data_IF_694343712246
#
_entry.id   IF_694343712246
#
_cell.length_a   1.000
_cell.length_b   1.000
_cell.length_c   1.000
_cell.angle_alpha   90.00
_cell.angle_beta   90.00
_cell.angle_gamma   90.00
#
_symmetry.space_group_name_H-M   'P 1'
#
loop_
_entity.id
_entity.type
_entity.pdbx_description
1 polymer ?
#
# COMPACT_ATOMS: atom_id res chain seq x y z
N UNK A 1 -37.89 55.68 -14.59
CA UNK A 1 -37.15 54.76 -14.59
C UNK A 1 -36.61 53.88 -13.61
N UNK A 2 -37.58 53.08 -13.65
CA UNK A 2 -37.62 52.42 -12.08
C UNK A 2 -37.17 50.33 -12.90
N UNK A 3 -37.89 49.77 -13.77
CA UNK A 3 -38.02 48.55 -14.02
C UNK A 3 -36.87 48.47 -14.92
N UNK A 4 -35.89 49.36 -15.96
CA UNK A 4 -34.89 48.24 -16.14
C UNK A 4 -33.52 48.05 -15.38
N UNK A 5 -33.43 49.00 -14.44
CA UNK A 5 -32.46 48.83 -13.23
C UNK A 5 -32.78 47.35 -12.29
N UNK A 6 -33.78 47.20 -12.25
CA UNK A 6 -34.47 45.62 -11.50
C UNK A 6 -34.24 44.67 -12.93
N UNK A 7 -34.44 44.76 -13.91
CA UNK A 7 -34.24 43.63 -14.53
C UNK A 7 -32.74 43.48 -14.61
N UNK A 8 -31.86 44.43 -15.04
CA UNK A 8 -29.93 44.38 -14.97
C UNK A 8 -29.91 43.92 -13.25
N UNK A 9 -30.45 44.32 -12.74
CA UNK A 9 -30.00 43.23 -11.15
C UNK A 9 -30.01 42.07 -10.90
N UNK A 10 -31.67 41.75 -11.53
CA UNK A 10 -31.83 40.14 -11.48
C UNK A 10 -31.33 39.10 -12.68
N UNK A 11 -30.39 39.54 -13.92
CA UNK A 11 -29.71 39.47 -14.58
C UNK A 11 -28.00 38.92 -13.73
N UNK A 12 -27.74 39.86 -13.46
CA UNK A 12 -26.10 40.19 -12.56
C UNK A 12 -26.93 38.75 -11.38
N UNK A 13 -27.44 38.84 -10.76
CA UNK A 13 -27.48 37.46 -9.76
C UNK A 13 -28.11 36.31 -10.07
N UNK A 14 -28.31 36.31 -11.24
CA UNK A 14 -28.48 35.11 -11.93
C UNK A 14 -27.44 34.47 -12.68
N UNK A 15 -26.45 35.35 -12.84
CA UNK A 15 -25.35 35.17 -13.62
C UNK A 15 -24.21 34.67 -12.18
N UNK A 16 -24.46 35.41 -11.02
CA UNK A 16 -23.80 35.16 -9.79
C UNK A 16 -23.78 33.43 -9.86
N UNK A 17 -24.88 33.10 -9.68
CA UNK A 17 -25.45 32.24 -9.06
C UNK A 17 -25.39 31.45 -10.02
N UNK A 18 -25.36 31.23 -11.56
CA UNK A 18 -24.79 30.22 -12.13
C UNK A 18 -23.30 29.98 -11.91
N UNK A 19 -22.33 31.25 -11.74
CA UNK A 19 -21.24 30.85 -11.89
C UNK A 19 -20.59 30.06 -10.50
N UNK A 20 -21.02 30.43 -9.33
CA UNK A 20 -20.97 29.89 -8.04
C UNK A 20 -21.20 28.52 -8.20
N UNK A 21 -22.55 27.78 -8.87
CA UNK A 21 -22.86 26.69 -8.67
C UNK A 21 -21.26 25.68 -10.11
N UNK A 22 -21.32 26.63 -10.74
CA UNK A 22 -19.75 25.77 -11.89
C UNK A 22 -18.45 25.90 -11.38
N UNK A 23 -18.10 26.77 -10.19
CA UNK A 23 -17.37 26.81 -9.17
C UNK A 23 -17.70 25.49 -8.30
N UNK A 24 -18.66 25.35 -7.84
CA UNK A 24 -18.69 24.79 -7.10
C UNK A 24 -18.76 22.90 -7.58
N UNK A 25 -19.14 23.05 -8.76
CA UNK A 25 -18.91 21.82 -9.17
C UNK A 25 -17.32 21.29 -10.22
N UNK A 26 -17.42 22.60 -10.48
CA UNK A 26 -15.74 22.17 -10.57
C UNK A 26 -14.64 21.96 -9.16
N UNK A 27 -14.68 22.62 -8.27
CA UNK A 27 -14.02 21.97 -6.95
C UNK A 27 -14.66 20.71 -6.65
N UNK A 28 -15.82 20.43 -6.68
CA UNK A 28 -16.08 19.18 -6.38
C UNK A 28 -15.44 17.85 -7.25
N UNK A 29 -15.66 18.02 -8.56
CA UNK A 29 -15.04 17.23 -9.53
C UNK A 29 -13.45 17.11 -9.13
N UNK A 30 -12.88 18.38 -9.11
CA UNK A 30 -11.30 17.97 -8.25
C UNK A 30 -11.05 17.53 -7.39
N UNK A 31 -11.91 17.66 -6.39
CA UNK A 31 -11.52 17.05 -4.79
C UNK A 31 -11.59 15.46 -5.21
N UNK A 32 -13.07 14.86 -5.92
CA UNK A 32 -12.96 13.74 -6.18
C UNK A 32 -12.07 13.19 -7.39
N UNK A 33 -11.41 13.58 -8.24
CA UNK A 33 -10.41 13.33 -8.90
C UNK A 33 -9.32 13.17 -8.10
N UNK A 34 -8.88 14.52 -7.33
CA UNK A 34 -7.65 14.22 -6.42
C UNK A 34 -7.82 12.67 -5.41
N UNK A 35 -8.66 12.44 -4.81
CA UNK A 35 -8.88 11.03 -3.54
C UNK A 35 -9.14 10.13 -4.73
N UNK A 36 -9.58 9.16 -5.71
CA UNK A 36 -9.17 8.77 -6.80
C UNK A 36 -7.70 8.54 -6.99
N UNK A 37 -7.02 9.49 -7.35
CA UNK A 37 -5.67 9.19 -8.12
C UNK A 37 -4.84 8.81 -6.88
N UNK A 38 -5.32 9.21 -5.02
CA UNK A 38 -4.74 8.73 -4.41
C UNK A 38 -4.81 7.56 -3.67
N UNK A 39 -6.15 7.04 -3.89
CA UNK A 39 -6.75 5.96 -3.79
C UNK A 39 -5.68 4.69 -4.79
N UNK A 40 -5.85 5.56 -5.86
CA UNK A 40 -5.06 4.81 -6.95
C UNK A 40 -3.63 4.22 -6.77
N UNK A 41 -2.80 5.13 -6.16
CA UNK A 41 -1.16 5.22 -5.90
C UNK A 41 -1.26 4.22 -4.90
N UNK A 42 -2.19 4.03 -3.98
CA UNK A 42 -2.25 3.39 -2.99
C UNK A 42 -2.29 1.79 -2.74
N UNK A 43 -3.40 1.33 -3.47
CA UNK A 43 -3.67 0.33 -4.55
C UNK A 43 -2.24 -0.38 -4.88
N UNK A 44 -1.70 0.37 -5.95
CA UNK A 44 -0.55 0.10 -6.62
C UNK A 44 0.84 -0.17 -5.84
N UNK A 45 1.04 1.08 -4.86
CA UNK A 45 1.75 0.58 -3.97
C UNK A 45 1.91 -0.87 -3.58
N UNK A 46 0.40 -1.19 -3.03
CA UNK A 46 0.05 -2.30 -1.99
C UNK A 46 0.19 -3.90 -3.21
N UNK A 47 -0.27 -3.47 -4.19
CA UNK A 47 0.46 -4.57 -5.16
C UNK A 47 1.68 -4.92 -5.26
N UNK A 48 2.35 -3.82 -5.59
CA UNK A 48 3.85 -4.01 -5.87
C UNK A 48 4.33 -4.55 -4.38
N UNK A 49 4.12 -4.30 -3.25
CA UNK A 49 4.84 -3.93 -1.84
C UNK A 49 4.50 -5.89 -1.71
N UNK A 50 2.86 -6.13 -1.84
CA UNK A 50 2.76 -7.75 -2.01
C UNK A 50 2.98 -8.73 -2.48
N UNK A 51 3.46 -8.08 -4.12
CA UNK A 51 3.81 -9.16 -5.06
C UNK A 51 5.76 -9.13 -5.05
N UNK A 52 6.39 -8.28 -4.35
CA UNK A 52 7.70 -8.58 -4.04
C UNK A 52 8.07 -9.17 -3.01
N UNK A 53 6.78 -9.15 -1.69
CA UNK A 53 6.95 -10.22 -0.67
C UNK A 53 6.90 -11.16 -0.79
N UNK A 54 5.19 -11.59 -1.90
CA UNK A 54 4.98 -13.34 -1.71
C UNK A 54 6.01 -13.80 -3.17
N UNK A 55 6.75 -13.08 -3.76
CA UNK A 55 8.19 -13.63 -4.83
C UNK A 55 9.51 -13.95 -3.36
N UNK A 56 9.24 -13.16 -3.11
CA UNK A 56 10.95 -13.48 -2.11
C UNK A 56 10.65 -14.61 -1.18
N UNK A 57 9.14 -14.63 -0.47
CA UNK A 57 8.75 -15.90 0.46
C UNK A 57 8.67 -17.28 -0.72
N UNK A 58 8.17 -16.87 -1.53
CA UNK A 58 8.24 -18.66 -2.51
C UNK A 58 9.14 -19.01 -2.40
N UNK A 59 10.31 -18.11 -3.04
CA UNK A 59 11.65 -17.99 -3.53
C UNK A 59 12.29 -19.19 -2.13
N UNK A 60 12.32 -18.43 -0.90
CA UNK A 60 12.34 -18.91 0.24
C UNK A 60 11.95 -20.26 0.95
N UNK A 61 11.22 -20.53 0.59
CA UNK A 61 10.15 -21.61 0.68
C UNK A 61 11.02 -22.74 -0.41
N UNK A 62 10.62 -22.16 -1.50
CA UNK A 62 11.08 -23.76 -2.07
C UNK A 62 12.70 -23.73 -2.12
N UNK A 63 13.75 -23.11 -1.41
CA UNK A 63 14.56 -23.33 -1.45
C UNK A 63 15.26 -23.53 0.19
N UNK A 64 14.17 -23.42 1.08
CA UNK A 64 14.34 -24.21 2.49
C UNK A 64 14.24 -25.69 2.60
N UNK A 65 14.84 -25.72 3.73
CA UNK A 65 14.99 -27.32 4.32
C UNK A 65 14.33 -27.73 5.82
N UNK A 66 14.01 -26.53 6.34
CA UNK A 66 13.36 -26.60 7.54
C UNK A 66 12.30 -24.83 7.85
N UNK A 67 11.75 -25.46 8.04
CA UNK A 67 10.82 -23.61 8.54
C UNK A 67 9.93 -24.19 10.13
N UNK A 68 10.66 -23.34 11.08
CA UNK A 68 10.18 -23.00 12.01
C UNK A 68 9.64 -21.45 12.76
N UNK A 69 8.38 -21.72 13.75
CA UNK A 69 7.68 -20.44 14.23
C UNK A 69 8.37 -20.41 15.77
N UNK A 70 9.85 -19.42 15.95
CA UNK A 70 10.68 -19.35 17.16
C UNK A 70 9.22 -18.68 18.08
N UNK A 71 8.58 -17.44 17.53
CA UNK A 71 8.05 -16.81 18.28
C UNK A 71 5.87 -16.32 17.42
N UNK A 72 5.59 -15.85 17.79
CA UNK A 72 4.02 -15.73 16.90
C UNK A 72 4.59 -14.93 16.34
N UNK A 73 5.18 -14.08 16.20
CA UNK A 73 5.52 -12.89 15.56
C UNK A 73 6.21 -13.14 14.99
N UNK A 74 7.43 -14.06 14.36
CA UNK A 74 8.36 -14.70 13.75
C UNK A 74 8.53 -15.66 13.37
N UNK A 75 8.94 -15.89 12.05
CA UNK A 75 9.40 -17.29 11.55
C UNK A 75 10.44 -17.33 11.20
N UNK A 76 11.46 -18.11 10.97
CA UNK A 76 12.54 -19.07 10.67
C UNK A 76 12.66 -19.83 9.48
N UNK A 77 13.23 -19.82 8.59
CA UNK A 77 13.58 -20.51 7.30
C UNK A 77 14.65 -20.74 7.31
N UNK A 78 15.29 -22.19 7.30
CA UNK A 78 16.57 -22.24 6.83
C UNK A 78 16.64 -22.70 5.35
N UNK A 79 17.64 -22.18 4.51
CA UNK A 79 17.11 -21.94 2.89
C UNK A 79 18.64 -22.21 2.31
N UNK A 80 18.94 -22.58 1.26
CA UNK A 80 20.24 -23.17 0.92
C UNK A 80 20.40 -22.37 0.01
N UNK A 81 21.39 -21.70 0.11
CA UNK A 81 22.57 -20.52 -1.03
C UNK A 81 23.88 -21.17 -1.43
N UNK A 82 23.69 -21.44 -2.62
CA UNK A 82 24.68 -21.52 -3.60
C UNK A 82 25.59 -20.02 -3.16
N UNK A 83 26.70 -20.08 -2.84
CA UNK A 83 27.71 -19.43 -2.58
C UNK A 83 28.33 -18.88 -4.08
N UNK A 84 29.54 -17.76 -4.34
CA UNK A 84 29.59 -17.38 -5.09
C UNK A 84 31.06 -18.69 -5.86
N UNK A 85 31.24 -18.97 -5.03
CA UNK A 85 32.11 -20.26 -4.88
C UNK A 85 31.89 -22.11 -5.45
N UNK A 86 30.21 -21.79 -5.85
CA UNK A 86 29.45 -23.28 -5.87
C UNK A 86 29.35 -23.74 -5.11
N UNK A 87 29.65 -23.81 -3.49
CA UNK A 87 29.39 -24.00 -2.43
C UNK A 87 28.64 -24.19 -2.02
N UNK A 88 27.41 -25.54 -1.92
CA UNK A 88 25.88 -24.99 -0.94
C UNK A 88 26.12 -24.72 0.21
N UNK A 89 25.80 -23.55 0.62
CA UNK A 89 25.42 -22.70 2.20
C UNK A 89 24.03 -22.79 2.82
N UNK A 90 23.68 -23.34 4.23
CA UNK A 90 22.62 -23.25 4.64
C UNK A 90 22.20 -21.81 5.93
N UNK A 91 21.71 -20.89 5.10
CA UNK A 91 21.59 -19.81 5.45
C UNK A 91 20.19 -19.09 6.69
N UNK A 92 20.16 -19.04 7.12
CA UNK A 92 18.73 -18.33 7.83
C UNK A 92 18.33 -17.18 7.90
N UNK A 93 16.90 -17.60 6.84
CA UNK A 93 16.24 -16.13 6.89
C UNK A 93 15.07 -15.92 7.55
N UNK A 94 15.04 -14.91 8.07
CA UNK A 94 13.57 -14.49 9.34
C UNK A 94 12.58 -13.60 8.89
N UNK A 95 11.43 -14.01 8.78
CA UNK A 95 10.56 -12.78 8.58
C UNK A 95 9.88 -12.81 10.15
N UNK A 96 10.00 -11.26 10.49
CA UNK A 96 9.23 -10.67 11.70
C UNK A 96 8.05 -9.62 11.25
N UNK A 97 6.91 -9.80 11.96
CA UNK A 97 5.74 -9.19 12.23
C UNK A 97 5.38 -7.94 12.90
N UNK A 98 5.12 -6.80 12.78
CA UNK A 98 5.21 -6.00 13.63
C UNK A 98 4.07 -6.79 14.37
N UNK A 99 3.10 -5.56 15.37
CA UNK A 99 2.43 -5.68 16.65
C UNK A 99 1.01 -5.51 15.61
N UNK A 100 0.76 -5.67 14.47
CA UNK A 100 -0.77 -5.21 13.83
C UNK A 100 -0.52 -6.16 12.85
N UNK A 101 0.82 -7.14 12.16
CA UNK A 101 0.83 -8.16 11.08
C UNK A 101 0.78 -7.68 10.03
N UNK A 102 0.55 -5.98 9.90
CA UNK A 102 0.35 -5.09 8.80
C UNK A 102 2.04 -4.83 8.02
N UNK A 103 3.19 -4.87 8.77
CA UNK A 103 4.53 -4.74 9.17
C UNK A 103 5.13 -6.04 8.92
N UNK A 104 6.16 -6.41 7.89
CA UNK A 104 6.59 -7.45 7.65
C UNK A 104 8.42 -7.10 7.04
N UNK A 105 8.55 -7.59 8.27
CA UNK A 105 10.99 -7.11 8.48
C UNK A 105 11.13 -8.81 7.74
N UNK A 106 12.04 -8.94 6.80
CA UNK A 106 12.40 -9.67 6.09
C UNK A 106 14.21 -9.72 6.51
N UNK A 107 14.83 -10.75 6.93
CA UNK A 107 16.13 -10.81 8.12
C UNK A 107 16.69 -11.41 6.84
N UNK A 108 18.08 -11.39 6.08
CA UNK A 108 19.07 -12.57 5.45
C UNK A 108 20.07 -11.83 5.22
N UNK A 109 21.01 -12.29 6.29
CA UNK A 109 22.43 -12.18 6.43
C UNK A 109 23.03 -10.75 6.73
N UNK A 110 22.06 -10.20 7.66
CA UNK A 110 22.16 -9.18 8.72
C UNK A 110 21.46 -7.94 7.78
N UNK A 111 20.80 -8.47 6.52
CA UNK A 111 20.36 -7.23 5.59
C UNK A 111 18.91 -7.03 6.02
N UNK A 112 18.14 -6.12 6.72
CA UNK A 112 16.74 -5.63 7.00
C UNK A 112 15.88 -5.30 5.90
N UNK A 113 15.01 -5.87 5.33
CA UNK A 113 14.33 -5.24 3.95
C UNK A 113 12.43 -5.02 4.81
N UNK A 114 12.04 -3.98 4.49
CA UNK A 114 11.24 -3.85 5.16
C UNK A 114 9.40 -3.90 4.30
N UNK A 115 8.53 -4.74 4.93
CA UNK A 115 7.31 -4.00 3.93
C UNK A 115 6.30 -3.79 4.64
N UNK A 116 5.67 -2.39 4.49
CA UNK A 116 5.14 -1.89 5.69
C UNK A 116 3.69 -1.54 4.83
N UNK A 117 2.48 -2.01 5.01
CA UNK A 117 1.43 -2.69 4.60
C UNK A 117 0.29 -1.28 5.20
N UNK A 118 0.70 -0.59 6.33
CA UNK A 118 -0.03 0.20 7.52
C UNK A 118 -0.87 0.88 6.81
N UNK A 119 -0.10 1.97 6.05
CA UNK A 119 -1.22 3.44 5.20
C UNK A 119 -1.70 2.41 3.88
N UNK A 120 -1.15 1.18 3.53
CA UNK A 120 -1.95 0.59 2.21
C UNK A 120 -2.84 -0.15 2.32
N UNK A 121 -3.32 -0.64 4.03
CA UNK A 121 -4.88 -1.24 4.08
C UNK A 121 -5.51 -0.60 5.15
N UNK A 122 -5.62 0.21 4.61
CA UNK A 122 -6.83 1.26 5.04
C UNK A 122 -8.37 0.59 5.20
N UNK A 123 -8.71 -0.12 6.75
CA UNK A 123 -10.00 -0.75 6.31
C UNK A 123 -10.10 -2.42 6.04
N UNK A 124 -8.96 -3.15 5.63
CA UNK A 124 -8.54 -4.24 5.57
C UNK A 124 -7.98 -5.07 6.56
N UNK A 125 -8.25 -6.34 6.75
CA UNK A 125 -7.58 -7.64 7.36
C UNK A 125 -6.40 -7.76 6.80
N UNK A 126 -4.95 -6.98 6.73
CA UNK A 126 -3.99 -7.75 6.24
C UNK A 126 -3.02 -8.32 7.22
N UNK A 127 -2.66 -9.96 7.35
CA UNK A 127 -2.50 -10.71 8.40
C UNK A 127 -1.55 -11.50 7.49
N UNK A 128 -0.08 -11.45 7.64
CA UNK A 128 0.89 -11.77 7.21
C UNK A 128 0.73 -13.36 7.80
N UNK A 129 0.69 -14.67 7.45
CA UNK A 129 1.37 -15.74 7.84
C UNK A 129 1.87 -16.56 7.13
N UNK A 130 2.95 -17.94 7.14
CA UNK A 130 3.15 -18.49 6.32
C UNK A 130 2.29 -20.24 6.96
N UNK A 131 1.52 -20.50 5.84
CA UNK A 131 0.77 -21.70 6.16
C UNK A 131 1.48 -23.04 5.69
N UNK A 132 1.77 -23.84 6.19
CA UNK A 132 2.37 -25.28 6.09
C UNK A 132 1.83 -26.49 5.44
#
# INVERSE_FOLDING_TARGET
MSNKRAITLVEVTVVLAIAGMALAAVFYIFINSKRADSSGEKAEEYYRLYSMLEMKLKKDIRNSTAISRPSSDEYALSVICNGSDGTPSIKEVRYRTGKSGKLVERIFEGKAEKYDFTKLVEGQDFIFKIAW
#
